data_IF_095426135038
#
_entry.id   IF_095426135038
#
_cell.length_a   1.000
_cell.length_b   1.000
_cell.length_c   1.000
_cell.angle_alpha   90.00
_cell.angle_beta   90.00
_cell.angle_gamma   90.00
#
_symmetry.space_group_name_H-M   'P 1'
#
loop_
_entity.id
_entity.type
_entity.pdbx_description
1 polymer ?
#
# COMPACT_ATOMS: atom_id res chain seq x y z
N UNK A 1 -14.11 -14.01 9.34
CA UNK A 1 -14.47 -15.66 9.12
C UNK A 1 -15.54 -15.78 7.77
N UNK A 2 -15.08 -14.74 6.97
CA UNK A 2 -15.97 -14.84 5.70
C UNK A 2 -14.88 -15.60 4.55
N UNK A 3 -13.53 -14.88 4.66
CA UNK A 3 -12.67 -15.47 4.07
C UNK A 3 -12.04 -17.14 4.52
N UNK A 4 -12.70 -17.33 6.00
CA UNK A 4 -11.93 -19.01 6.13
C UNK A 4 -13.09 -19.67 5.57
N UNK A 5 -14.41 -19.42 5.22
CA UNK A 5 -15.76 -19.90 5.03
C UNK A 5 -15.18 -20.41 3.48
N UNK A 6 -15.15 -19.26 3.06
CA UNK A 6 -14.80 -19.47 1.12
C UNK A 6 -13.58 -20.64 1.13
N UNK A 7 -12.72 -20.33 1.56
CA UNK A 7 -11.30 -21.22 1.37
C UNK A 7 -11.95 -22.62 1.79
N UNK A 8 -12.48 -22.81 2.73
CA UNK A 8 -13.36 -24.47 3.05
C UNK A 8 -14.41 -24.62 2.39
N UNK A 9 -14.97 -23.85 1.73
CA UNK A 9 -15.71 -24.23 0.69
C UNK A 9 -15.15 -24.39 -0.78
N UNK A 10 -13.99 -23.91 -0.84
CA UNK A 10 -13.27 -24.02 -2.80
C UNK A 10 -12.60 -25.72 -2.15
N UNK A 11 -11.72 -25.06 -1.22
CA UNK A 11 -10.74 -26.69 -0.99
C UNK A 11 -11.74 -28.17 -0.75
N UNK A 12 -12.66 -27.92 0.01
CA UNK A 12 -13.97 -29.21 -0.38
C UNK A 12 -14.74 -29.50 -1.57
N UNK A 13 -14.80 -28.59 -2.67
CA UNK A 13 -15.60 -28.84 -3.35
C UNK A 13 -14.22 -29.17 -4.21
N UNK A 14 -13.06 -28.38 -4.36
CA UNK A 14 -11.94 -29.14 -4.92
C UNK A 14 -11.61 -30.70 -4.73
N UNK A 15 -11.46 -30.85 -3.97
CA UNK A 15 -11.43 -32.27 -2.94
C UNK A 15 -12.80 -33.34 -3.27
N UNK A 16 -13.60 -33.11 -3.45
CA UNK A 16 -14.86 -34.04 -3.77
C UNK A 16 -15.33 -34.19 -5.12
N UNK A 17 -14.43 -33.26 -5.48
CA UNK A 17 -15.02 -33.16 -7.30
C UNK A 17 -13.67 -33.66 -7.89
N UNK A 18 -12.51 -33.31 -7.81
CA UNK A 18 -11.37 -33.37 -8.17
C UNK A 18 -11.29 -31.81 -9.49
N UNK A 19 -12.03 -31.56 -9.18
CA UNK A 19 -11.91 -30.10 -10.05
C UNK A 19 -11.49 -28.64 -9.50
N UNK A 20 -10.82 -27.84 -9.62
CA UNK A 20 -10.55 -26.53 -9.16
C UNK A 20 -11.91 -25.71 -9.39
N UNK A 21 -12.41 -25.17 -8.45
CA UNK A 21 -13.58 -24.22 -8.40
C UNK A 21 -13.32 -23.03 -8.53
N UNK A 22 -14.21 -21.96 -8.98
CA UNK A 22 -14.19 -20.76 -8.79
C UNK A 22 -14.43 -19.75 -8.14
N UNK A 23 -13.86 -18.82 -7.43
CA UNK A 23 -13.98 -17.88 -6.90
C UNK A 23 -14.85 -16.91 -7.48
N UNK A 24 -16.10 -16.57 -7.14
CA UNK A 24 -16.84 -15.60 -7.94
C UNK A 24 -17.14 -14.26 -6.78
N UNK A 25 -17.16 -13.05 -7.50
CA UNK A 25 -17.54 -11.89 -6.42
C UNK A 25 -17.10 -10.70 -7.26
N UNK A 26 -17.74 -9.08 -6.10
CA UNK A 26 -17.78 -8.51 -6.99
C UNK A 26 -16.52 -7.42 -5.46
N UNK A 27 -16.17 -6.40 -6.86
CA UNK A 27 -14.84 -5.58 -5.92
C UNK A 27 -15.03 -5.05 -4.50
N UNK A 28 -16.30 -4.35 -4.37
CA UNK A 28 -16.58 -4.18 -2.98
C UNK A 28 -16.66 -4.69 -2.56
N UNK A 29 -17.20 -6.72 -1.97
CA UNK A 29 -17.35 -7.07 -1.44
C UNK A 29 -15.84 -7.97 -1.06
N UNK A 30 -14.93 -8.43 -2.38
CA UNK A 30 -13.91 -8.91 -1.78
C UNK A 30 -12.82 -7.64 -0.79
N UNK A 31 -12.93 -6.64 -0.99
CA UNK A 31 -12.05 -5.62 -0.66
C UNK A 31 -12.71 -5.04 1.04
N UNK A 32 -14.32 -4.94 1.69
CA UNK A 32 -14.88 -4.86 2.80
C UNK A 32 -14.73 -5.90 3.50
N UNK A 33 -15.12 -7.20 2.79
CA UNK A 33 -15.95 -8.32 3.89
C UNK A 33 -14.77 -9.44 3.64
N UNK A 34 -13.65 -9.35 2.98
CA UNK A 34 -12.52 -10.50 2.47
C UNK A 34 -11.27 -10.37 2.63
N UNK A 35 -10.40 -11.00 3.59
CA UNK A 35 -8.80 -10.79 3.70
C UNK A 35 -8.51 -11.60 2.61
N UNK A 36 -7.08 -10.89 2.19
CA UNK A 36 -6.24 -11.80 1.34
C UNK A 36 -5.67 -12.96 1.83
N UNK A 37 -5.41 -13.27 0.68
CA UNK A 37 -4.81 -15.36 1.39
C UNK A 37 -4.13 -15.96 0.65
N UNK A 38 -3.32 -17.09 1.17
CA UNK A 38 -2.67 -17.21 0.25
C UNK A 38 -3.22 -18.27 -0.24
N UNK A 39 -4.79 -19.57 0.36
CA UNK A 39 -5.52 -20.35 -0.08
C UNK A 39 -6.14 -19.58 -1.17
N UNK A 40 -6.38 -18.35 -1.16
CA UNK A 40 -7.73 -18.19 -2.15
C UNK A 40 -6.61 -17.99 -3.35
N UNK A 41 -5.57 -17.34 -3.80
CA UNK A 41 -4.98 -16.75 -4.24
C UNK A 41 -4.60 -18.22 -5.45
N UNK A 42 -4.94 -19.32 -5.19
CA UNK A 42 -5.17 -20.50 -5.48
C UNK A 42 -5.99 -21.01 -6.47
N UNK A 43 -7.04 -20.36 -6.33
CA UNK A 43 -8.52 -20.21 -7.58
C UNK A 43 -8.48 -19.22 -8.45
N UNK A 44 -9.23 -19.48 -9.36
CA UNK A 44 -9.26 -18.76 -10.47
C UNK A 44 -10.42 -17.10 -9.78
N UNK A 45 -10.35 -16.26 -10.05
CA UNK A 45 -10.52 -15.54 -9.81
C UNK A 45 -12.11 -14.91 -11.30
N UNK A 46 -13.45 -15.32 -10.34
CA UNK A 46 -14.63 -14.58 -11.60
C UNK A 46 -15.30 -12.65 -10.97
N UNK A 47 -14.48 -11.52 -11.72
CA UNK A 47 -14.42 -10.83 -10.99
C UNK A 47 -16.31 -10.06 -11.74
N UNK A 48 -17.00 -9.51 -11.01
CA UNK A 48 -18.28 -8.89 -11.10
C UNK A 48 -17.73 -6.96 -10.83
N UNK A 49 -17.92 -6.47 -11.89
CA UNK A 49 -17.64 -4.94 -12.32
C UNK A 49 -18.02 -4.34 -13.43
N UNK A 50 -19.23 -3.70 -13.58
CA UNK A 50 -19.94 -3.30 -14.22
C UNK A 50 -19.19 -1.54 -14.73
N UNK A 51 -18.05 -1.19 -15.01
CA UNK A 51 -17.89 -0.03 -14.92
C UNK A 51 -18.20 0.55 -16.02
N UNK A 52 -18.51 -0.10 -17.64
CA UNK A 52 -19.21 0.38 -18.68
C UNK A 52 -20.19 0.00 -19.01
N UNK A 53 -20.90 -1.21 -18.48
CA UNK A 53 -22.18 -2.34 -18.20
C UNK A 53 -22.96 -2.25 -19.74
N UNK A 54 -21.83 -2.29 -21.10
CA UNK A 54 -22.61 -2.28 -22.24
C UNK A 54 -23.84 -3.11 -22.41
N UNK A 55 -24.88 -3.16 -23.56
CA UNK A 55 -25.62 -4.12 -23.51
C UNK A 55 -24.91 -5.03 -24.43
N UNK A 56 -23.94 -4.46 -25.42
CA UNK A 56 -23.33 -5.45 -26.54
C UNK A 56 -22.27 -5.36 -26.10
N UNK A 57 -21.10 -6.83 -26.82
CA UNK A 57 -20.17 -7.22 -26.29
C UNK A 57 -19.11 -6.11 -26.57
N UNK A 58 -17.89 -6.00 -26.11
CA UNK A 58 -16.92 -5.45 -26.18
C UNK A 58 -16.09 -5.38 -27.37
N UNK A 59 -15.81 -4.85 -28.16
CA UNK A 59 -14.56 -5.38 -28.65
C UNK A 59 -12.77 -5.31 -28.19
N UNK A 60 -12.28 -6.31 -28.53
CA UNK A 60 -10.65 -5.95 -27.82
C UNK A 60 -11.12 -5.94 -26.59
N UNK A 61 -11.34 -6.57 -25.68
CA UNK A 61 -11.18 -5.78 -24.26
C UNK A 61 -9.95 -6.03 -23.46
N UNK A 62 -8.95 -6.98 -24.17
CA UNK A 62 -7.56 -7.26 -23.71
C UNK A 62 -7.09 -5.67 -23.97
N UNK A 63 -7.56 -4.81 -24.94
CA UNK A 63 -6.69 -3.74 -25.06
C UNK A 63 -7.23 -2.59 -24.54
N UNK A 64 -8.46 -2.83 -23.41
CA UNK A 64 -8.60 -1.71 -22.69
C UNK A 64 -8.13 -1.77 -21.14
N UNK A 65 -6.85 -1.83 -20.83
CA UNK A 65 -5.80 -2.18 -19.88
C UNK A 65 -6.80 -1.02 -18.46
N UNK A 66 -7.63 0.32 -19.08
CA UNK A 66 -7.30 1.04 -18.08
C UNK A 66 -9.19 0.44 -17.52
N UNK A 67 -9.40 0.08 -18.23
CA UNK A 67 -11.14 -0.87 -17.73
C UNK A 67 -10.83 -1.73 -16.30
N UNK A 68 -9.98 -2.82 -16.68
CA UNK A 68 -9.43 -3.59 -15.96
C UNK A 68 -8.89 -3.52 -14.21
N UNK A 69 -7.75 -2.33 -14.54
CA UNK A 69 -7.34 -1.17 -13.48
C UNK A 69 -8.06 -0.76 -12.19
N UNK A 70 -9.26 -0.15 -12.71
CA UNK A 70 -10.08 0.01 -11.91
C UNK A 70 -11.29 -0.87 -10.87
N UNK A 71 -11.06 -1.88 -10.75
CA UNK A 71 -11.62 -3.18 -10.65
C UNK A 71 -11.68 -3.20 -8.49
N UNK A 72 -10.64 -3.13 -8.25
CA UNK A 72 -10.60 -3.68 -7.16
C UNK A 72 -9.02 -3.81 -6.38
N UNK A 73 -8.85 -3.84 -5.05
CA UNK A 73 -7.81 -3.96 -4.36
C UNK A 73 -7.14 -5.39 -4.62
N UNK A 74 -7.56 -6.39 -5.14
CA UNK A 74 -6.74 -7.57 -5.19
C UNK A 74 -6.43 -7.59 -6.63
N UNK A 75 -6.68 -6.99 -7.42
CA UNK A 75 -5.75 -6.27 -8.91
C UNK A 75 -4.64 -5.53 -8.00
N UNK A 76 -3.64 -5.32 -9.47
CA UNK A 76 -2.60 -4.97 -8.92
C UNK A 76 -2.44 -3.62 -9.46
N UNK A 77 -2.05 -2.65 -8.79
CA UNK A 77 -1.86 -1.05 -8.98
C UNK A 77 -1.73 -1.16 -10.74
N UNK A 78 -0.45 -1.69 -10.92
CA UNK A 78 -0.04 -1.33 -12.54
C UNK A 78 -0.92 -2.05 -14.11
N UNK A 79 -2.42 -2.03 -13.21
CA UNK A 79 -3.05 -3.03 -14.26
C UNK A 79 -2.84 -4.86 -14.86
N UNK A 80 -1.66 -5.02 -14.34
CA UNK A 80 -1.91 -6.63 -13.84
C UNK A 80 -3.09 -7.30 -12.96
N UNK A 81 -3.71 -7.82 -13.82
CA UNK A 81 -4.68 -7.92 -13.72
C UNK A 81 -4.84 -9.90 -12.72
N UNK A 82 -5.36 -9.57 -11.92
CA UNK A 82 -5.48 -10.87 -11.06
C UNK A 82 -6.88 -11.88 -11.14
N UNK A 83 -7.86 -11.35 -12.08
CA UNK A 83 -8.73 -12.24 -12.09
C UNK A 83 -8.77 -12.96 -13.78
N UNK A 84 -9.29 -14.27 -13.96
CA UNK A 84 -9.26 -14.89 -15.22
C UNK A 84 -10.52 -14.84 -16.03
N UNK A 85 -11.85 -14.27 -15.29
CA UNK A 85 -13.17 -13.75 -15.73
C UNK A 85 -13.43 -12.72 -14.93
N UNK A 86 -13.89 -11.90 -16.35
CA UNK A 86 -14.08 -10.66 -15.87
C UNK A 86 -15.97 -10.47 -16.42
N UNK A 87 -16.35 -10.24 -15.42
CA UNK A 87 -18.09 -9.76 -15.68
C UNK A 87 -18.10 -8.28 -16.03
N UNK A 88 -18.36 -7.55 -16.83
CA UNK A 88 -18.39 -6.71 -17.52
C UNK A 88 -19.44 -5.48 -17.66
N UNK A 89 -20.76 -6.88 -17.68
CA UNK A 89 -22.22 -6.14 -17.82
C UNK A 89 -22.80 -7.00 -17.69
N UNK A 90 -24.22 -6.68 -16.81
CA UNK A 90 -25.04 -7.52 -16.37
C UNK A 90 -26.82 -7.03 -17.24
N UNK A 91 -26.30 -5.89 -18.75
CA UNK A 91 -27.11 -5.11 -19.37
C UNK A 91 -27.34 -5.69 -20.76
N UNK A 92 -26.16 -6.91 -21.16
CA UNK A 92 -26.16 -8.28 -22.13
C UNK A 92 -27.95 -8.14 -23.04
N UNK A 93 -28.63 -8.30 -23.89
CA UNK A 93 -29.51 -8.40 -24.59
C UNK A 93 -29.44 -9.78 -24.90
N UNK A 94 -30.20 -11.00 -23.83
CA UNK A 94 -30.40 -12.37 -23.92
C UNK A 94 -30.89 -12.59 -24.97
N UNK A 95 -31.88 -12.43 -25.82
CA UNK A 95 -33.03 -12.60 -26.93
C UNK A 95 -31.95 -12.93 -28.35
N UNK A 96 -30.43 -12.02 -28.38
CA UNK A 96 -29.69 -12.22 -29.38
C UNK A 96 -29.10 -13.30 -29.01
N UNK A 97 -29.05 -13.76 -28.08
CA UNK A 97 -28.05 -15.14 -27.65
C UNK A 97 -28.91 -16.32 -27.66
N UNK A 98 -30.29 -16.30 -27.65
CA UNK A 98 -31.13 -17.38 -27.27
C UNK A 98 -31.52 -17.71 -26.29
N UNK A 99 -31.50 -17.08 -25.31
CA UNK A 99 -31.76 -16.83 -23.70
C UNK A 99 -33.01 -16.05 -23.93
N UNK A 100 -33.99 -16.68 -23.02
CA UNK A 100 -35.34 -15.88 -22.68
C UNK A 100 -35.46 -14.75 -21.65
N UNK A 101 -34.62 -14.38 -21.27
CA UNK A 101 -34.35 -13.69 -20.50
C UNK A 101 -33.92 -11.99 -21.44
N UNK A 102 -34.57 -11.21 -20.35
CA UNK A 102 -34.30 -9.74 -20.97
C UNK A 102 -32.86 -9.26 -21.04
N UNK A 103 -31.88 -9.43 -19.96
CA UNK A 103 -31.01 -9.96 -19.75
C UNK A 103 -29.92 -11.22 -19.64
N UNK A 104 -28.87 -10.47 -19.86
CA UNK A 104 -27.95 -11.30 -19.83
C UNK A 104 -26.05 -10.86 -19.46
N UNK A 105 -25.63 -11.35 -18.83
CA UNK A 105 -24.34 -11.34 -18.37
C UNK A 105 -22.98 -11.12 -19.67
N UNK A 106 -22.40 -10.34 -19.66
CA UNK A 106 -21.76 -10.40 -20.79
C UNK A 106 -20.26 -10.45 -19.45
N UNK A 107 -19.47 -11.67 -19.99
CA UNK A 107 -18.15 -12.27 -19.63
C UNK A 107 -17.03 -11.73 -20.31
N UNK A 108 -15.73 -11.48 -20.23
CA UNK A 108 -14.79 -11.45 -20.82
C UNK A 108 -13.45 -12.62 -20.06
N UNK A 109 -12.78 -14.09 -20.50
CA UNK A 109 -12.22 -14.68 -20.42
C UNK A 109 -10.66 -14.01 -20.61
N UNK A 110 -10.11 -14.09 -19.85
CA UNK A 110 -8.11 -13.63 -19.93
C UNK A 110 -7.34 -15.05 -19.99
N UNK A 111 -7.00 -15.12 -21.01
CA UNK A 111 -6.29 -15.99 -21.33
C UNK A 111 -6.31 -16.78 -22.92
N UNK A 112 -5.54 -17.43 -23.38
CA UNK A 112 -6.00 -18.83 -24.46
C UNK A 112 -7.12 -19.33 -24.61
N UNK A 113 -7.76 -20.43 -25.71
CA UNK A 113 -8.56 -21.11 -25.97
C UNK A 113 -7.89 -22.29 -24.82
N UNK A 114 -7.04 -22.69 -24.76
CA UNK A 114 -6.31 -23.68 -24.21
C UNK A 114 -6.67 -23.29 -22.54
N UNK A 115 -6.22 -22.41 -22.05
CA UNK A 115 -6.43 -21.96 -20.63
C UNK A 115 -7.80 -21.62 -20.42
N UNK A 116 -8.73 -21.49 -21.54
CA UNK A 116 -10.33 -21.53 -20.99
C UNK A 116 -10.73 -23.40 -21.15
N UNK A 117 -10.17 -24.13 -21.53
CA UNK A 117 -10.42 -25.43 -22.18
C UNK A 117 -10.09 -26.23 -20.43
N UNK A 118 -8.83 -25.91 -19.95
CA UNK A 118 -7.91 -25.92 -18.53
C UNK A 118 -8.91 -25.72 -17.39
N UNK A 119 -9.27 -24.58 -17.84
CA UNK A 119 -10.34 -23.88 -16.96
C UNK A 119 -12.03 -24.94 -16.89
N UNK A 120 -12.23 -25.05 -18.01
CA UNK A 120 -13.86 -25.68 -18.00
C UNK A 120 -13.65 -27.43 -17.71
N UNK A 121 -12.31 -27.80 -17.74
CA UNK A 121 -12.45 -29.29 -17.31
C UNK A 121 -11.68 -29.18 -15.95
N UNK A 122 -11.67 -28.18 -14.81
CA UNK A 122 -11.29 -27.82 -13.80
C UNK A 122 -10.01 -28.45 -13.29
N UNK A 123 -8.91 -28.01 -14.46
CA UNK A 123 -7.40 -28.08 -14.36
C UNK A 123 -6.62 -27.03 -14.58
N UNK A 124 -7.19 -25.86 -14.12
CA UNK A 124 -6.85 -24.36 -14.03
C UNK A 124 -5.53 -24.89 -12.84
N UNK A 125 -4.74 -23.66 -13.58
CA UNK A 125 -2.98 -23.96 -12.16
C UNK A 125 -3.07 -22.30 -12.48
N UNK A 126 -2.97 -21.92 -11.04
CA UNK A 126 -2.20 -20.41 -10.92
C UNK A 126 -0.98 -19.94 -11.60
N UNK A 127 -0.80 -19.06 -12.58
CA UNK A 127 0.80 -18.32 -12.77
C UNK A 127 1.04 -17.39 -12.08
N UNK A 128 2.35 -17.35 -11.89
CA UNK A 128 2.91 -16.16 -10.71
C UNK A 128 1.99 -14.91 -10.32
N UNK A 129 2.22 -14.63 -11.89
CA UNK A 129 1.57 -13.21 -12.25
C UNK A 129 0.57 -12.90 -12.44
N UNK A 130 -0.68 -13.94 -12.19
CA UNK A 130 -1.95 -14.00 -11.77
C UNK A 130 -2.56 -14.56 -10.56
N UNK A 131 -1.43 -14.50 -9.30
CA UNK A 131 -1.73 -14.26 -8.21
C UNK A 131 -2.08 -13.60 -7.49
N UNK A 132 -3.35 -12.78 -6.97
CA UNK A 132 -3.59 -11.99 -6.03
C UNK A 132 -2.02 -11.78 -5.33
N UNK A 133 -1.75 -10.55 -5.01
CA UNK A 133 -0.69 -10.44 -4.02
C UNK A 133 -1.18 -10.44 -2.43
N UNK A 134 -0.39 -11.13 -1.18
CA UNK A 134 -0.82 -11.10 -0.45
C UNK A 134 -1.20 -9.58 1.01
N UNK A 135 0.16 -9.03 0.01
CA UNK A 135 -0.26 -7.38 0.71
C UNK A 135 -0.69 -6.69 -0.13
N UNK A 136 -2.25 -5.75 0.31
CA UNK A 136 -2.08 -5.00 -0.96
C UNK A 136 -1.14 -3.80 -1.36
N UNK A 137 -0.91 -3.75 -2.71
CA UNK A 137 0.02 -2.69 -3.40
C UNK A 137 -0.18 -1.34 -2.79
N UNK A 138 0.53 -0.46 -3.07
CA UNK A 138 0.61 0.45 -2.45
C UNK A 138 1.80 1.85 -3.42
N UNK A 139 1.10 2.93 -3.55
CA UNK A 139 2.41 4.24 -4.68
C UNK A 139 2.74 4.87 -3.63
N UNK A 140 3.56 5.53 -3.29
CA UNK A 140 4.25 7.10 -2.74
C UNK A 140 4.61 8.04 -3.76
N UNK A 141 3.36 9.11 -3.56
CA UNK A 141 3.37 10.53 -4.22
C UNK A 141 4.24 11.21 -2.82
N UNK A 142 5.19 11.96 -3.85
CA UNK A 142 5.60 13.04 -3.26
C UNK A 142 4.86 14.59 -3.92
N UNK A 143 4.49 15.13 -2.46
CA UNK A 143 3.89 16.14 -2.47
C UNK A 143 4.74 17.76 -2.75
N UNK A 144 5.39 17.42 -2.05
CA UNK A 144 6.25 18.69 -1.42
C UNK A 144 7.92 18.54 -0.62
N UNK A 145 8.97 19.31 -0.71
CA UNK A 145 10.39 19.34 0.13
C UNK A 145 10.22 20.61 0.69
N UNK A 146 10.03 20.89 1.59
CA UNK A 146 10.95 22.00 2.12
C UNK A 146 12.18 21.88 2.94
N UNK A 147 13.51 22.82 2.36
CA UNK A 147 14.59 22.66 2.75
C UNK A 147 15.26 23.75 2.16
N UNK A 148 15.97 24.39 3.23
CA UNK A 148 16.30 25.82 3.57
C UNK A 148 18.23 25.31 3.69
N UNK A 149 18.44 25.01 4.86
CA UNK A 149 20.06 25.17 5.24
C UNK A 149 20.19 23.69 6.50
N UNK A 150 21.47 23.48 6.80
CA UNK A 150 21.73 22.43 7.18
C UNK A 150 21.13 22.50 9.11
N UNK A 151 20.94 23.68 9.54
CA UNK A 151 20.40 24.15 10.83
C UNK A 151 19.07 23.84 10.48
N UNK A 152 18.76 23.61 9.99
CA UNK A 152 16.34 22.96 10.10
C UNK A 152 16.19 21.83 9.28
N UNK A 153 15.24 21.73 10.47
CA UNK A 153 15.15 20.16 9.79
C UNK A 153 14.20 20.32 8.28
N UNK A 154 14.94 19.02 7.24
CA UNK A 154 14.28 19.14 6.13
C UNK A 154 12.93 18.61 6.16
N UNK A 155 11.22 19.46 5.68
CA UNK A 155 9.85 18.53 5.46
C UNK A 155 10.12 18.18 4.13
N UNK A 156 9.64 16.85 4.55
CA UNK A 156 9.09 15.83 3.17
C UNK A 156 7.64 15.75 3.49
N UNK A 157 6.29 16.14 2.36
CA UNK A 157 5.30 15.90 2.48
C UNK A 157 4.48 14.92 1.30
N UNK A 158 4.31 13.75 1.54
CA UNK A 158 3.43 12.90 0.91
C UNK A 158 2.85 12.25 1.49
N UNK A 159 1.99 11.27 -0.16
CA UNK A 159 0.89 10.52 0.18
C UNK A 159 1.10 9.25 -0.47
N UNK A 160 0.31 8.39 0.65
CA UNK A 160 0.83 6.83 0.47
C UNK A 160 -0.61 6.27 -0.15
N UNK A 161 -0.71 5.53 -1.60
CA UNK A 161 -2.26 5.71 -1.61
C UNK A 161 -2.37 4.19 -1.84
N UNK A 162 -3.33 3.28 -1.66
CA UNK A 162 -3.69 1.59 -1.68
C UNK A 162 -3.81 1.64 -3.19
N UNK A 163 -4.13 0.60 -3.95
CA UNK A 163 -4.53 0.30 -5.36
C UNK A 163 -5.31 0.95 -6.01
N UNK A 164 -6.02 1.10 -4.69
CA UNK A 164 -7.95 1.38 -5.44
C UNK A 164 -8.00 3.18 -5.35
N UNK A 165 -6.44 3.88 -5.01
CA UNK A 165 -6.31 5.18 -5.03
C UNK A 165 -6.89 6.08 -3.77
N UNK A 166 -7.33 4.85 -2.45
CA UNK A 166 -7.45 5.74 -1.47
C UNK A 166 -6.50 6.05 -0.44
N UNK A 167 -5.77 6.45 0.17
CA UNK A 167 -4.92 7.35 1.35
C UNK A 167 -4.58 5.87 2.26
N UNK A 168 -3.28 5.45 2.38
CA UNK A 168 -3.01 4.55 3.27
C UNK A 168 -3.35 4.85 4.79
N UNK A 169 -4.04 4.68 5.91
CA UNK A 169 -3.67 4.88 7.08
C UNK A 169 -3.07 4.13 8.05
N UNK A 170 -2.39 3.34 7.90
CA UNK A 170 -1.45 2.84 8.75
C UNK A 170 0.10 2.80 8.35
N UNK A 171 1.22 1.99 9.24
CA UNK A 171 2.24 2.43 8.69
C UNK A 171 3.32 3.77 8.96
N UNK A 172 4.41 3.49 8.68
CA UNK A 172 5.61 5.02 8.63
C UNK A 172 6.03 5.49 7.32
N UNK A 173 6.37 6.67 7.30
CA UNK A 173 7.36 6.84 6.32
C UNK A 173 8.89 7.04 6.70
N UNK A 174 10.01 7.03 6.12
CA UNK A 174 11.39 7.01 6.71
C UNK A 174 12.35 7.10 5.50
N UNK A 175 13.14 8.10 5.09
CA UNK A 175 13.93 8.65 4.28
C UNK A 175 15.17 7.34 5.18
N UNK A 176 15.79 7.25 3.84
CA UNK A 176 17.11 6.07 4.16
C UNK A 176 18.25 6.77 2.84
N UNK A 177 19.23 7.77 3.19
CA UNK A 177 20.67 7.96 2.36
C UNK A 177 21.35 6.75 1.71
N UNK A 178 21.41 7.30 0.52
CA UNK A 178 21.87 5.59 -0.33
C UNK A 178 23.40 5.97 -0.02
N UNK A 179 23.95 6.65 0.72
CA UNK A 179 25.68 6.67 0.86
C UNK A 179 25.43 6.27 2.85
N UNK A 180 25.91 4.90 3.37
CA UNK A 180 26.25 4.47 4.28
C UNK A 180 26.58 5.57 5.18
N UNK A 181 27.73 6.38 5.12
CA UNK A 181 28.37 7.60 5.84
C UNK A 181 27.51 8.33 6.44
N UNK A 182 26.59 8.87 5.76
CA UNK A 182 25.59 9.88 5.77
C UNK A 182 24.80 9.06 6.77
N UNK A 183 24.57 9.53 8.09
CA UNK A 183 23.69 9.50 9.65
C UNK A 183 22.74 10.68 9.85
N UNK A 184 21.32 10.13 9.30
CA UNK A 184 20.17 11.01 9.63
C UNK A 184 20.36 11.10 11.38
N UNK A 185 20.18 12.35 11.75
CA UNK A 185 20.75 12.41 13.44
C UNK A 185 19.17 12.16 13.90
N UNK A 186 18.20 12.65 13.11
CA UNK A 186 16.99 12.40 13.78
C UNK A 186 15.63 12.52 12.62
N UNK A 187 14.76 11.65 12.70
CA UNK A 187 13.94 11.74 11.69
C UNK A 187 12.34 11.55 12.38
N UNK A 188 11.03 11.96 12.22
CA UNK A 188 9.84 11.74 12.63
C UNK A 188 8.77 12.13 11.15
N UNK A 189 7.95 10.77 11.44
CA UNK A 189 6.66 11.00 10.37
C UNK A 189 5.66 10.97 11.40
N UNK A 190 4.85 12.30 11.07
CA UNK A 190 3.77 12.63 11.50
C UNK A 190 2.36 12.27 10.27
N UNK A 191 1.20 11.42 10.37
CA UNK A 191 0.24 11.73 9.59
C UNK A 191 -0.69 12.54 10.06
N UNK A 192 -1.42 13.02 9.05
CA UNK A 192 -2.25 13.87 9.05
C UNK A 192 -3.54 13.22 9.05
N UNK A 193 -4.93 14.20 9.53
CA UNK A 193 -6.12 13.43 9.54
C UNK A 193 -6.54 13.09 7.61
N UNK A 194 -5.91 13.98 7.13
CA UNK A 194 -6.13 13.30 5.71
C UNK A 194 -5.57 12.55 4.91
N UNK A 195 -4.90 11.77 5.61
CA UNK A 195 -3.75 10.68 5.29
C UNK A 195 -2.29 11.00 4.54
N UNK A 196 -2.17 12.03 4.63
CA UNK A 196 -0.67 13.05 4.05
C UNK A 196 0.15 12.51 5.19
N UNK A 197 1.56 12.53 4.93
CA UNK A 197 2.51 12.24 5.78
C UNK A 197 3.98 13.37 5.75
N UNK A 198 3.66 14.20 6.92
CA UNK A 198 4.72 14.60 7.20
C UNK A 198 5.87 14.23 7.76
N UNK A 199 7.21 14.46 7.27
CA UNK A 199 8.66 13.52 7.98
C UNK A 199 9.56 15.04 7.88
N UNK A 200 9.81 14.73 8.78
CA UNK A 200 11.25 16.14 9.46
C UNK A 200 12.21 15.40 9.20
N UNK A 201 13.13 15.39 9.06
CA UNK A 201 14.77 14.90 9.03
C UNK A 201 15.82 15.93 9.37
N UNK A 202 16.64 15.72 10.22
CA UNK A 202 17.44 16.63 10.86
C UNK A 202 18.84 15.69 10.25
N UNK A 203 20.01 16.76 10.70
CA UNK A 203 21.28 15.79 10.69
C UNK A 203 21.84 15.78 8.86
N UNK A 204 21.45 15.95 7.98
CA UNK A 204 21.74 15.93 6.78
C UNK A 204 22.94 16.85 6.30
N UNK A 205 24.04 16.45 5.49
CA UNK A 205 25.15 17.61 5.70
C UNK A 205 24.61 18.17 4.21
N UNK A 206 25.31 19.60 3.91
CA UNK A 206 25.24 20.31 3.28
C UNK A 206 25.74 19.70 1.47
N UNK A 207 25.16 20.28 0.36
CA UNK A 207 25.26 19.73 -0.63
C UNK A 207 23.64 18.67 -0.63
N UNK A 208 24.10 17.74 -1.93
CA UNK A 208 22.93 16.97 -2.95
C UNK A 208 23.23 15.57 -1.55
N UNK A 209 22.02 15.12 -1.08
CA UNK A 209 21.82 13.77 -0.36
C UNK A 209 20.95 13.02 -1.15
N UNK A 210 21.39 11.73 -2.00
CA UNK A 210 20.56 11.06 -2.78
C UNK A 210 20.12 9.94 -1.53
N UNK A 211 18.58 9.10 -1.69
CA UNK A 211 18.34 8.38 -0.90
C UNK A 211 16.81 7.35 -1.26
N UNK A 212 16.33 7.30 -0.64
CA UNK A 212 15.25 6.67 -0.82
C UNK A 212 14.11 7.00 0.80
N UNK A 213 12.83 7.52 -0.21
CA UNK A 213 11.65 7.52 0.78
C UNK A 213 11.36 6.50 1.14
N UNK A 214 10.86 5.77 1.90
CA UNK A 214 10.39 4.52 2.16
C UNK A 214 8.89 4.25 3.18
N UNK A 215 7.80 3.78 2.44
CA UNK A 215 7.25 3.68 3.28
C UNK A 215 6.90 2.07 3.96
N UNK A 216 6.87 1.75 4.82
CA UNK A 216 7.06 0.55 6.00
C UNK A 216 5.52 0.55 6.67
N UNK A 217 4.84 -0.78 5.93
CA UNK A 217 3.53 -0.94 6.73
C UNK A 217 3.92 -1.95 7.96
N UNK A 218 3.77 -1.80 9.50
CA UNK A 218 4.04 -2.53 10.41
C UNK A 218 2.96 -3.64 10.70
N UNK A 219 1.57 -3.19 10.54
CA UNK A 219 0.33 -4.35 10.42
C UNK A 219 0.87 -5.54 9.17
N UNK A 220 1.23 -5.24 8.31
CA UNK A 220 1.67 -6.01 7.23
C UNK A 220 0.89 -6.11 6.23
N UNK A 221 -0.24 -5.53 6.34
CA UNK A 221 -1.54 -5.97 4.83
C UNK A 221 -0.87 -5.04 4.24
N UNK A 222 -0.41 -3.82 4.23
CA UNK A 222 0.14 -3.23 2.96
C UNK A 222 2.05 -3.55 2.44
N UNK A 223 2.28 -3.94 1.03
CA UNK A 223 2.92 -3.77 0.51
C UNK A 223 4.29 -2.30 0.85
N UNK A 224 5.25 -3.06 1.32
CA UNK A 224 6.17 -1.85 1.80
C UNK A 224 6.70 -1.27 0.13
N UNK A 225 6.86 0.13 0.23
CA UNK A 225 6.80 1.10 -1.30
C UNK A 225 8.16 2.02 -1.01
N UNK A 226 8.89 2.23 -2.17
CA UNK A 226 9.94 3.04 -1.83
C UNK A 226 10.04 4.24 -3.37
N UNK A 227 10.73 5.17 -3.15
CA UNK A 227 10.84 6.93 -4.01
C UNK A 227 12.06 7.29 -4.12
N UNK A 228 12.78 7.33 -4.88
CA UNK A 228 14.25 8.13 -5.22
C UNK A 228 13.72 9.38 -4.78
N UNK A 229 14.75 9.62 -3.90
CA UNK A 229 14.53 11.24 -3.38
C UNK A 229 15.94 11.79 -3.56
N UNK A 230 16.17 13.04 -3.95
CA UNK A 230 17.07 13.74 -3.38
C UNK A 230 16.93 15.30 -2.63
N UNK A 231 17.83 15.17 -1.93
CA UNK A 231 17.87 16.58 -0.90
C UNK A 231 18.81 17.39 -1.03
N UNK A 232 18.98 18.85 -1.57
CA UNK A 232 19.85 19.76 -1.18
C UNK A 232 19.61 20.43 -0.35
N UNK A 233 21.21 20.81 0.23
CA UNK A 233 21.11 21.47 1.28
C UNK A 233 22.02 22.87 0.99
N UNK A 234 21.77 23.71 1.48
CA UNK A 234 22.64 25.04 1.71
C UNK A 234 23.69 24.59 3.03
N UNK A 235 24.32 24.97 3.06
CA UNK A 235 25.42 25.40 4.33
C UNK A 235 24.99 26.25 5.32
N UNK A 236 24.62 26.21 6.11
CA UNK A 236 23.71 27.11 7.26
C UNK A 236 24.83 27.98 7.96
N UNK A 237 24.72 29.15 8.39
CA UNK A 237 25.10 29.76 9.59
C UNK A 237 26.18 28.75 10.23
N UNK A 238 27.41 29.07 11.09
CA UNK A 238 28.06 28.61 12.14
C UNK A 238 27.30 29.07 13.06
N UNK A 239 26.94 27.57 14.00
CA UNK A 239 26.08 28.11 15.24
C UNK A 239 27.39 28.93 15.99
N UNK A 240 26.62 30.02 16.89
CA UNK A 240 27.68 30.73 17.59
C UNK A 240 28.54 29.83 18.78
N UNK A 241 29.26 28.97 18.99
CA UNK A 241 30.47 28.62 19.54
C UNK A 241 29.86 28.76 21.32
N UNK A 242 29.38 27.71 21.86
CA UNK A 242 29.00 28.26 23.30
C UNK A 242 30.04 28.55 24.11
N UNK A 243 29.88 30.12 25.04
CA UNK A 243 30.82 30.63 25.43
C UNK A 243 30.86 29.66 26.56
N UNK A 244 32.35 29.31 26.96
CA UNK A 244 32.59 28.28 27.78
C UNK A 244 31.73 29.16 29.12
N UNK A 245 30.86 28.86 29.75
CA UNK A 245 29.97 29.43 31.41
C UNK A 245 30.88 28.65 32.26
N UNK A 246 31.65 30.38 32.80
CA UNK A 246 32.46 30.32 33.67
C UNK A 246 31.86 29.52 34.72
N UNK A 247 32.80 28.27 35.96
CA UNK A 247 31.97 27.86 36.65
C UNK A 247 31.45 28.49 37.69
N UNK A 248 30.45 28.25 38.27
CA UNK A 248 30.01 29.42 39.52
C UNK A 248 31.07 29.17 40.57
N UNK A 249 31.59 29.77 41.14
CA UNK A 249 32.57 30.14 42.47
C UNK A 249 31.80 29.31 43.28
N UNK A 250 32.55 28.52 44.07
CA UNK A 250 31.94 27.67 45.30
C UNK A 250 31.38 28.97 46.49
N UNK A 251 29.58 28.70 46.17
CA UNK A 251 29.53 29.53 47.64
C UNK A 251 29.67 29.00 48.78
N UNK A 252 30.72 29.56 49.99
CA UNK A 252 30.93 29.10 50.95
C UNK A 252 29.63 28.67 51.80
N UNK A 253 29.24 27.52 52.23
CA UNK A 253 28.21 27.09 53.59
C UNK A 253 28.15 28.36 54.06
N UNK A 254 27.11 28.68 54.61
CA UNK A 254 26.95 29.27 55.66
C UNK A 254 27.09 28.46 56.77
N UNK A 255 27.89 29.07 57.92
CA UNK A 255 28.03 28.49 58.87
C UNK A 255 26.78 28.65 60.21
N UNK A 256 26.08 27.07 60.17
CA UNK A 256 25.27 26.76 61.28
C UNK A 256 25.26 27.32 62.78
N UNK A 257 25.01 28.56 63.02
CA UNK A 257 25.00 28.87 64.38
C UNK A 257 24.24 28.59 65.58
N UNK A 258 23.15 27.61 65.27
CA UNK A 258 22.08 27.35 66.03
C UNK A 258 22.57 25.47 66.79
N UNK A 259 23.79 25.21 66.90
CA UNK A 259 24.36 23.84 67.77
C UNK A 259 24.97 24.36 69.06
N UNK A 260 24.31 24.88 69.73
CA UNK A 260 24.51 25.18 70.93
C UNK A 260 23.51 25.63 71.78
N UNK A 261 22.51 24.21 72.62
CA UNK A 261 22.01 24.60 73.91
C UNK A 261 20.64 23.94 73.69
N UNK A 262 21.00 22.80 74.53
CA UNK A 262 19.81 22.28 75.56
C UNK A 262 20.95 21.29 76.03
N UNK A 263 21.20 21.27 77.43
CA UNK A 263 21.14 20.29 78.63
C UNK A 263 20.63 20.98 79.22
N UNK A 264 19.56 19.96 79.63
CA UNK A 264 18.49 19.52 80.97
C UNK A 264 17.80 18.74 80.70
#
# INVERSE_FOLDING_TARGET
LVTLWAETWLETVEEKTGRKPILYSYAQFLESAMSRSEKLRQYPLWLAHYGINPADPISQPGQRPTIGCFVHSWSTANCSSQWQIWQYSSCGIGKKYGVPSSRLDLNVFRGTPENFLALTKGKWQPEPADMMPIKEPTSINLISITSTDTNKPVEVNVEVFRSIGSPVVTGTVVFRPSDEKIKVKKQTATRSASGRWELKIEGLPAGVTSGTLNYVDISKTHADNELPLAINLMQGPELPTPTPTAKPKPTKKPVDGCAKQIKH
#
